data_IF_760085833961
#
_entry.id   IF_760085833961
#
_cell.length_a   1.000
_cell.length_b   1.000
_cell.length_c   1.000
_cell.angle_alpha   90.00
_cell.angle_beta   90.00
_cell.angle_gamma   90.00
#
_symmetry.space_group_name_H-M   'P 1'
#
loop_
_entity.id
_entity.type
_entity.pdbx_description
1 polymer ?
#
# COMPACT_ATOMS: atom_id res chain seq x y z
N UNK A 1 -36.21 27.92 -42.07
CA UNK A 1 -35.09 28.10 -41.13
C UNK A 1 -34.93 28.49 -40.05
N UNK A 2 -36.27 28.05 -39.11
CA UNK A 2 -36.09 27.56 -37.47
C UNK A 2 -35.72 26.46 -37.16
N UNK A 3 -35.96 25.24 -37.48
CA UNK A 3 -35.83 24.23 -36.90
C UNK A 3 -34.48 23.46 -36.48
N UNK A 4 -33.58 23.82 -37.51
CA UNK A 4 -31.64 23.57 -37.73
C UNK A 4 -31.47 24.39 -36.05
N UNK A 5 -32.25 25.45 -35.94
CA UNK A 5 -31.57 26.03 -35.03
C UNK A 5 -32.10 26.16 -33.55
N UNK A 6 -32.99 25.16 -33.59
CA UNK A 6 -33.72 25.07 -32.60
C UNK A 6 -32.58 23.66 -32.22
N UNK A 7 -32.64 22.92 -32.80
CA UNK A 7 -32.29 21.24 -32.52
C UNK A 7 -30.68 21.61 -32.33
N UNK A 8 -29.59 22.46 -32.84
CA UNK A 8 -28.27 22.85 -32.18
C UNK A 8 -28.02 23.33 -30.73
N UNK A 9 -29.63 24.33 -30.31
CA UNK A 9 -29.31 24.67 -29.16
C UNK A 9 -29.91 23.72 -28.23
N UNK A 10 -30.85 22.97 -28.52
CA UNK A 10 -30.96 21.29 -27.42
C UNK A 10 -30.07 20.44 -27.55
N UNK A 11 -28.98 20.24 -28.58
CA UNK A 11 -27.82 19.79 -28.45
C UNK A 11 -26.80 20.09 -27.71
N UNK A 12 -26.54 21.31 -27.76
CA UNK A 12 -25.82 22.25 -27.15
C UNK A 12 -26.16 22.56 -25.60
N UNK A 13 -26.85 22.24 -25.52
CA UNK A 13 -27.72 22.73 -23.59
C UNK A 13 -27.34 20.91 -23.39
N UNK A 14 -27.46 19.91 -24.26
CA UNK A 14 -27.35 18.71 -23.40
C UNK A 14 -25.84 18.58 -23.15
N UNK A 15 -25.24 19.05 -23.84
CA UNK A 15 -23.86 18.61 -24.08
C UNK A 15 -23.52 19.24 -22.75
N UNK A 16 -23.46 20.71 -22.59
CA UNK A 16 -23.69 21.32 -21.37
C UNK A 16 -23.72 20.89 -19.97
N UNK A 17 -25.48 20.24 -20.23
CA UNK A 17 -25.73 19.39 -19.03
C UNK A 17 -24.42 18.19 -18.85
N UNK A 18 -24.49 17.33 -19.46
CA UNK A 18 -23.70 16.53 -19.21
C UNK A 18 -22.18 16.49 -18.96
N UNK A 19 -21.88 17.68 -19.52
CA UNK A 19 -20.26 18.15 -19.11
C UNK A 19 -20.65 18.65 -17.54
N UNK A 20 -21.74 19.54 -17.20
CA UNK A 20 -21.75 19.69 -15.49
C UNK A 20 -22.18 18.47 -15.17
N UNK A 21 -22.78 17.06 -15.13
CA UNK A 21 -23.21 16.72 -14.37
C UNK A 21 -22.16 15.58 -14.79
N UNK A 22 -20.71 15.80 -15.61
CA UNK A 22 -18.99 15.24 -15.47
C UNK A 22 -18.38 15.84 -14.44
N UNK A 23 -18.89 17.58 -13.87
CA UNK A 23 -17.79 17.81 -12.53
C UNK A 23 -18.34 17.35 -11.63
N UNK A 24 -19.45 16.56 -11.35
CA UNK A 24 -20.38 16.13 -10.37
C UNK A 24 -19.31 14.38 -9.80
N UNK A 25 -18.75 14.41 -10.62
CA UNK A 25 -18.51 12.79 -10.33
C UNK A 25 -17.32 13.49 -8.87
N UNK A 26 -17.42 12.46 -7.91
CA UNK A 26 -16.35 12.93 -7.04
C UNK A 26 -15.21 11.76 -7.38
N UNK A 27 -14.63 12.52 -8.44
CA UNK A 27 -13.11 12.44 -8.34
C UNK A 27 -12.44 12.01 -6.74
N UNK A 28 -11.97 10.95 -6.92
CA UNK A 28 -12.28 10.06 -5.47
C UNK A 28 -11.35 10.81 -4.50
N UNK A 29 -12.05 11.32 -3.87
CA UNK A 29 -11.83 13.03 -2.83
C UNK A 29 -10.80 12.25 -1.90
N UNK A 30 -9.68 13.01 -1.71
CA UNK A 30 -8.86 13.53 -0.83
C UNK A 30 -9.29 12.70 1.09
N UNK A 31 -9.45 11.24 0.65
CA UNK A 31 -10.33 10.29 1.86
C UNK A 31 -10.50 9.38 1.33
N UNK A 32 -10.48 8.92 -0.09
CA UNK A 32 -9.84 7.57 -0.09
C UNK A 32 -9.34 6.68 1.45
N UNK A 33 -9.85 5.84 1.73
CA UNK A 33 -9.82 5.16 3.69
C UNK A 33 -8.28 4.61 2.50
N UNK A 34 -7.60 4.41 3.32
CA UNK A 34 -5.99 3.88 3.29
C UNK A 34 -6.73 2.50 3.58
N UNK A 35 -6.63 1.67 2.38
CA UNK A 35 -6.94 0.24 2.86
C UNK A 35 -5.49 -0.65 2.91
N UNK A 36 -5.30 -0.84 4.13
CA UNK A 36 -4.44 -1.54 4.67
C UNK A 36 -4.84 -2.94 5.01
N UNK A 37 -4.25 -3.83 4.88
CA UNK A 37 -4.56 -5.32 4.85
C UNK A 37 -2.69 -5.86 5.63
N UNK A 38 -3.48 -6.25 6.68
CA UNK A 38 -2.21 -6.90 7.19
C UNK A 38 -2.34 -8.47 7.97
N UNK A 39 -1.25 -8.93 7.27
CA UNK A 39 -1.56 -10.87 7.46
C UNK A 39 -0.24 -10.97 8.23
N UNK A 40 -0.32 -11.76 9.63
CA UNK A 40 0.18 -12.28 10.55
C UNK A 40 0.93 -13.27 10.89
N UNK A 41 2.16 -13.84 10.33
CA UNK A 41 2.47 -15.58 10.60
C UNK A 41 3.41 -15.76 11.50
N UNK A 42 3.43 -16.49 12.81
CA UNK A 42 4.13 -16.68 13.70
C UNK A 42 5.07 -18.41 13.19
N UNK A 43 6.09 -18.46 13.25
CA UNK A 43 6.42 -19.74 12.98
C UNK A 43 6.48 -20.47 14.64
N UNK A 44 6.33 -21.77 14.71
CA UNK A 44 6.66 -22.55 16.01
C UNK A 44 8.12 -22.50 16.57
N UNK A 45 9.24 -22.20 15.80
CA UNK A 45 10.20 -21.74 16.09
C UNK A 45 10.65 -20.84 15.73
N UNK A 46 10.37 -19.66 16.34
CA UNK A 46 10.08 -17.99 17.09
C UNK A 46 10.45 -17.47 16.09
N UNK A 47 10.40 -17.21 14.85
CA UNK A 47 10.24 -17.00 13.41
C UNK A 47 8.63 -16.03 13.41
N UNK A 48 8.95 -14.65 12.76
CA UNK A 48 7.25 -14.16 12.39
C UNK A 48 7.51 -13.78 11.08
N UNK A 49 6.60 -13.43 10.57
CA UNK A 49 6.30 -12.69 8.87
C UNK A 49 5.25 -12.14 9.08
N UNK A 50 5.20 -10.39 8.51
CA UNK A 50 4.29 -9.97 8.47
C UNK A 50 4.04 -8.98 6.78
N UNK A 51 3.46 -9.33 6.36
CA UNK A 51 2.99 -9.14 5.22
C UNK A 51 1.75 -7.47 5.36
N UNK A 52 2.12 -6.60 4.60
CA UNK A 52 1.32 -5.41 4.85
C UNK A 52 0.99 -5.08 3.41
N UNK A 53 -0.59 -5.07 2.92
CA UNK A 53 -0.43 -4.62 1.69
C UNK A 53 -1.51 -3.05 1.73
N UNK A 54 -0.94 -2.27 1.17
CA UNK A 54 -1.74 -0.42 1.15
C UNK A 54 -2.25 -0.22 -0.12
N UNK A 55 -3.20 0.37 -0.18
CA UNK A 55 -3.70 1.52 -1.00
C UNK A 55 -3.75 2.70 -0.50
N UNK A 56 -3.25 4.03 -1.08
CA UNK A 56 -3.21 4.97 -0.48
C UNK A 56 -2.91 6.08 -1.53
N UNK A 57 -3.40 7.30 -1.72
CA UNK A 57 -3.43 8.12 -2.85
C UNK A 57 -2.13 8.88 -3.24
N UNK A 58 -1.33 8.92 -1.69
CA UNK A 58 0.18 10.04 -2.16
C UNK A 58 1.02 8.86 -2.16
N UNK A 59 1.20 7.79 -1.79
CA UNK A 59 1.99 6.94 -2.29
C UNK A 59 1.69 5.79 -2.66
N UNK A 60 0.85 5.60 -3.32
CA UNK A 60 0.23 4.39 -4.12
C UNK A 60 -0.25 2.88 -3.46
N UNK A 61 -0.13 1.97 -5.00
CA UNK A 61 -0.22 0.50 -3.87
C UNK A 61 1.13 0.01 -3.42
N UNK A 62 0.98 -0.66 -2.44
CA UNK A 62 2.58 -0.59 -1.98
C UNK A 62 1.94 -2.12 -1.29
N UNK A 63 3.28 -3.26 -0.99
CA UNK A 63 3.21 -4.63 -0.34
C UNK A 63 4.76 -4.42 0.50
N UNK A 64 4.19 -4.31 1.67
CA UNK A 64 5.60 -5.07 2.58
C UNK A 64 5.96 -5.96 3.10
N UNK A 65 6.82 -6.56 3.26
CA UNK A 65 7.11 -8.03 3.60
C UNK A 65 8.20 -7.67 5.02
N UNK A 66 7.70 -8.05 5.90
CA UNK A 66 8.84 -7.77 7.20
C UNK A 66 9.22 -9.24 7.90
N UNK A 67 10.29 -9.84 7.93
CA UNK A 67 10.67 -10.84 8.64
C UNK A 67 11.66 -10.76 9.84
N UNK A 68 10.97 -11.20 10.99
CA UNK A 68 11.82 -11.38 12.15
C UNK A 68 12.28 -12.91 12.90
N UNK A 69 13.27 -13.57 13.34
CA UNK A 69 13.50 -14.78 13.68
C UNK A 69 14.51 -14.56 14.78
N UNK A 70 14.35 -15.33 15.73
CA UNK A 70 15.49 -15.47 17.33
C UNK A 70 15.74 -16.85 16.62
N UNK A 71 17.31 -17.06 16.35
CA UNK A 71 18.25 -17.73 15.62
C UNK A 71 18.28 -18.72 17.06
N UNK A 72 18.97 -18.29 18.17
CA UNK A 72 19.86 -18.66 19.19
C UNK A 72 19.36 -17.40 20.28
N UNK A 73 19.54 -17.98 21.25
CA UNK A 73 19.22 -17.47 22.41
C UNK A 73 20.32 -18.97 23.72
N UNK A 74 21.32 -17.98 24.08
CA UNK A 74 22.20 -19.02 25.76
C UNK A 74 21.44 -18.96 26.49
N UNK A 75 21.51 -20.15 26.90
CA UNK A 75 20.72 -20.78 28.55
C UNK A 75 21.25 -19.78 29.20
N UNK A 76 21.82 -18.99 29.68
CA UNK A 76 22.08 -18.16 30.66
C UNK A 76 21.62 -16.92 30.78
N UNK A 77 21.07 -16.75 29.39
CA UNK A 77 20.02 -15.41 28.43
C UNK A 77 21.01 -14.04 27.91
N UNK A 78 22.82 -14.56 27.94
CA UNK A 78 23.78 -13.74 27.87
C UNK A 78 23.60 -12.90 26.39
N UNK A 79 23.81 -14.15 25.93
CA UNK A 79 23.56 -14.15 24.29
C UNK A 79 22.81 -14.34 22.91
N UNK A 80 22.56 -13.65 21.91
CA UNK A 80 21.31 -14.01 21.36
C UNK A 80 21.76 -13.65 19.89
N UNK A 81 21.21 -14.00 19.06
CA UNK A 81 21.78 -14.12 17.62
C UNK A 81 20.26 -13.73 17.17
N UNK A 82 19.49 -12.83 16.60
CA UNK A 82 18.34 -12.84 15.53
C UNK A 82 19.00 -12.19 13.92
N UNK A 83 17.75 -12.72 13.24
CA UNK A 83 18.18 -12.72 12.17
C UNK A 83 17.08 -11.67 11.68
N UNK A 84 16.93 -10.94 10.57
CA UNK A 84 15.68 -10.11 10.14
C UNK A 84 16.02 -9.82 8.62
N UNK A 85 14.71 -9.68 8.05
CA UNK A 85 14.98 -9.29 6.75
C UNK A 85 13.35 -8.05 6.16
N UNK A 86 13.61 -7.20 5.50
CA UNK A 86 12.41 -6.36 5.11
C UNK A 86 12.06 -6.15 3.56
N UNK A 87 11.28 -6.49 2.86
CA UNK A 87 10.80 -6.37 1.11
C UNK A 87 9.67 -4.90 1.25
N UNK A 88 9.76 -4.08 0.37
CA UNK A 88 9.00 -3.17 -0.11
C UNK A 88 9.03 -3.24 -1.84
N UNK A 89 7.47 -3.40 -1.88
CA UNK A 89 7.12 -3.12 -3.74
C UNK A 89 5.90 -2.18 -3.72
N UNK A 90 6.72 -1.06 -4.71
CA UNK A 90 5.77 0.20 -5.17
C UNK A 90 5.01 -0.09 -6.31
N UNK A 91 4.06 -0.70 -6.70
CA UNK A 91 3.43 -1.16 -8.02
C UNK A 91 3.22 0.15 -9.04
N UNK A 92 2.86 1.61 -8.58
CA UNK A 92 2.64 2.39 -9.16
C UNK A 92 3.87 3.16 -9.66
N UNK A 93 5.15 3.08 -8.89
CA UNK A 93 6.38 3.61 -8.98
C UNK A 93 7.25 2.81 -9.44
N UNK A 94 6.90 0.88 -9.93
CA UNK A 94 7.95 0.45 -10.18
C UNK A 94 8.96 0.16 -9.30
N UNK A 95 8.79 0.45 -8.14
CA UNK A 95 10.33 0.58 -7.16
C UNK A 95 10.28 -0.85 -6.30
N UNK A 96 11.50 -1.27 -5.74
CA UNK A 96 11.75 -1.95 -5.26
C UNK A 96 12.64 -1.69 -4.00
N UNK A 97 12.30 -2.40 -2.94
CA UNK A 97 13.79 -2.15 -2.05
C UNK A 97 13.66 -3.26 -1.01
N UNK A 98 14.99 -3.97 -0.36
CA UNK A 98 15.16 -5.02 0.15
C UNK A 98 16.04 -4.72 1.28
N UNK A 99 16.11 -5.49 2.43
CA UNK A 99 16.91 -5.48 3.48
C UNK A 99 16.69 -6.46 4.27
N UNK A 100 17.88 -6.29 5.44
CA UNK A 100 17.96 -7.83 5.93
C UNK A 100 19.47 -7.87 6.33
N UNK A 101 19.79 -8.75 7.96
CA UNK A 101 20.73 -9.00 8.27
C UNK A 101 20.57 -9.98 9.40
N UNK A 102 21.80 -10.31 10.19
CA UNK A 102 22.32 -10.93 11.35
C UNK A 102 22.48 -9.87 12.19
N UNK A 103 22.16 -9.91 13.43
CA UNK A 103 22.18 -8.97 14.92
C UNK A 103 22.56 -9.92 16.14
N UNK A 104 23.92 -9.74 16.41
CA UNK A 104 24.24 -10.54 17.65
C UNK A 104 24.48 -9.90 18.88
N UNK A 105 23.84 -10.08 19.96
CA UNK A 105 23.88 -9.28 21.40
C UNK A 105 24.79 -10.21 22.24
N UNK A 106 25.79 -9.65 23.06
CA UNK A 106 26.43 -10.74 23.97
C UNK A 106 26.75 -9.66 25.36
N UNK A 107 26.40 -9.90 26.18
CA UNK A 107 26.76 -9.29 27.62
C UNK A 107 28.17 -10.17 28.42
N UNK A 108 29.11 -9.47 29.00
CA UNK A 108 30.25 -9.92 29.68
C UNK A 108 29.84 -9.80 30.84
#
# INVERSE_FOLDING_TARGET
MAFGKCFALLLLVSCLAAFVAAQDFPEAGAGSPMIKIIRRQRSPQHGSVVVTGSKDHQTGRQLDVQYNHNLYTSRDGRGSIDAYANANRNFDQNRNNFGGGIQGKWRF
#
